data_IF_551952899524
#
_entry.id   IF_551952899524
#
_cell.length_a   1.000
_cell.length_b   1.000
_cell.length_c   1.000
_cell.angle_alpha   90.00
_cell.angle_beta   90.00
_cell.angle_gamma   90.00
#
_symmetry.space_group_name_H-M   'P 1'
#
loop_
_entity.id
_entity.type
_entity.pdbx_description
1 polymer ?
#
# COMPACT_ATOMS: atom_id res chain seq x y z
N UNK A 1 -0.24 -0.78 -31.20
CA UNK A 1 -0.02 0.59 -30.48
C UNK A 1 -1.09 0.89 -29.28
N UNK A 2 -0.85 1.32 -27.81
CA UNK A 2 -1.53 1.45 -26.67
C UNK A 2 -3.26 1.77 -27.46
N UNK A 3 -4.28 1.36 -27.35
CA UNK A 3 -5.67 1.67 -27.40
C UNK A 3 -5.95 3.27 -26.33
N UNK A 4 -4.84 3.21 -25.51
CA UNK A 4 -5.40 4.29 -24.60
C UNK A 4 -5.08 5.40 -24.69
N UNK A 5 -6.23 6.21 -24.95
CA UNK A 5 -6.37 7.67 -25.26
C UNK A 5 -6.26 8.10 -23.58
N UNK A 6 -4.99 9.17 -23.92
CA UNK A 6 -4.52 9.96 -22.70
C UNK A 6 -5.43 10.32 -21.87
N UNK A 7 -6.01 10.24 -20.71
CA UNK A 7 -7.12 10.83 -19.69
C UNK A 7 -6.43 12.43 -19.66
N UNK A 8 -7.27 13.68 -19.46
CA UNK A 8 -7.24 14.96 -19.27
C UNK A 8 -6.47 14.98 -18.03
N UNK A 9 -6.31 13.89 -17.33
CA UNK A 9 -6.00 14.17 -15.71
C UNK A 9 -4.59 14.01 -15.76
N UNK A 10 -4.05 12.64 -16.57
CA UNK A 10 -2.67 12.36 -16.23
C UNK A 10 -1.09 12.99 -16.35
N UNK A 11 -0.26 12.58 -15.43
CA UNK A 11 0.80 13.40 -15.60
C UNK A 11 1.44 13.53 -16.71
N UNK A 12 1.73 14.86 -17.15
CA UNK A 12 2.34 15.47 -18.78
C UNK A 12 3.28 14.27 -18.96
N UNK A 13 4.43 13.95 -18.21
CA UNK A 13 5.35 13.51 -18.97
C UNK A 13 4.67 11.79 -19.14
N UNK A 14 4.16 11.55 -18.53
CA UNK A 14 3.19 10.25 -19.14
C UNK A 14 2.35 10.87 -20.02
N UNK A 15 1.91 10.93 -20.17
CA UNK A 15 0.90 11.83 -21.93
C UNK A 15 2.10 11.68 -22.93
N UNK A 16 3.18 12.32 -22.83
CA UNK A 16 4.16 12.71 -23.68
C UNK A 16 5.25 11.38 -24.36
N UNK A 17 5.33 10.33 -23.04
CA UNK A 17 5.71 9.55 -23.42
C UNK A 17 5.16 8.06 -24.57
N UNK A 18 3.54 8.48 -23.95
CA UNK A 18 2.45 7.81 -24.76
C UNK A 18 2.45 8.10 -25.97
N UNK A 19 2.67 9.27 -26.16
CA UNK A 19 2.63 10.06 -27.44
C UNK A 19 3.49 10.00 -28.73
N UNK A 20 4.71 9.76 -27.74
CA UNK A 20 5.86 9.72 -28.64
C UNK A 20 5.70 8.54 -29.03
N UNK A 21 5.42 7.37 -27.89
CA UNK A 21 6.32 5.60 -28.50
C UNK A 21 5.38 5.45 -29.54
N UNK A 22 3.96 6.21 -29.51
CA UNK A 22 2.32 5.96 -30.13
C UNK A 22 2.86 5.80 -31.42
N UNK A 23 3.84 7.03 -32.03
CA UNK A 23 4.22 7.60 -33.14
C UNK A 23 5.78 6.47 -33.72
N UNK A 24 6.42 6.76 -32.72
CA UNK A 24 7.69 5.70 -33.56
C UNK A 24 7.79 4.44 -33.86
N UNK A 25 6.68 3.60 -33.04
CA UNK A 25 6.44 2.96 -33.89
C UNK A 25 5.90 2.25 -34.95
N UNK A 26 5.40 2.89 -35.87
CA UNK A 26 5.06 3.11 -37.23
C UNK A 26 6.29 3.23 -38.06
N UNK A 27 7.66 3.78 -37.41
CA UNK A 27 8.34 4.31 -38.29
C UNK A 27 10.15 4.13 -38.00
N UNK A 28 9.55 3.35 -37.06
CA UNK A 28 11.13 2.69 -36.64
C UNK A 28 10.95 1.66 -36.79
N UNK A 29 12.48 0.96 -36.77
CA UNK A 29 12.46 -0.72 -37.15
C UNK A 29 12.57 -1.33 -35.58
N UNK A 30 11.65 -2.47 -35.41
CA UNK A 30 11.05 -3.35 -33.64
C UNK A 30 12.16 -3.25 -33.01
N UNK A 31 13.43 -3.72 -33.16
CA UNK A 31 14.20 -3.53 -32.33
C UNK A 31 14.97 -1.93 -31.90
N UNK A 32 14.91 -1.38 -32.53
CA UNK A 32 15.21 -0.08 -32.46
C UNK A 32 14.23 0.72 -31.72
N UNK A 33 12.78 0.49 -31.52
CA UNK A 33 11.44 0.91 -31.07
C UNK A 33 11.80 0.56 -30.00
N UNK A 34 11.85 -0.88 -29.92
CA UNK A 34 12.23 -1.64 -28.22
C UNK A 34 13.04 -0.68 -26.94
N UNK A 35 14.23 -0.53 -27.74
CA UNK A 35 15.56 0.18 -27.12
C UNK A 35 15.16 1.45 -26.55
N UNK A 36 14.26 2.31 -27.43
CA UNK A 36 13.71 3.57 -27.02
C UNK A 36 12.89 3.73 -26.01
N UNK A 37 11.65 2.49 -26.28
CA UNK A 37 10.63 2.26 -25.59
C UNK A 37 11.05 2.38 -24.26
N UNK A 38 12.07 1.33 -23.95
CA UNK A 38 12.47 0.96 -22.46
C UNK A 38 13.19 2.36 -21.82
N UNK A 39 13.94 2.99 -22.63
CA UNK A 39 14.58 4.46 -21.83
C UNK A 39 13.29 5.45 -21.84
N UNK A 40 12.76 5.39 -22.19
CA UNK A 40 11.19 6.38 -22.10
C UNK A 40 10.61 5.72 -21.06
N UNK A 41 10.23 5.04 -21.23
CA UNK A 41 9.51 4.09 -19.51
C UNK A 41 10.23 3.98 -18.79
N UNK A 42 11.61 4.23 -18.34
CA UNK A 42 12.22 4.26 -17.53
C UNK A 42 12.42 6.04 -16.91
N UNK A 43 12.78 6.69 -17.89
CA UNK A 43 12.71 8.12 -18.01
C UNK A 43 11.36 8.60 -17.06
N UNK A 44 9.98 7.99 -17.74
CA UNK A 44 8.97 8.59 -16.98
C UNK A 44 8.51 8.09 -15.83
N UNK A 45 8.96 6.70 -15.31
CA UNK A 45 9.34 6.22 -14.22
C UNK A 45 9.50 7.02 -13.22
N UNK A 46 11.17 7.25 -13.23
CA UNK A 46 11.84 8.28 -12.86
C UNK A 46 10.86 9.62 -12.32
N UNK A 47 10.35 10.24 -13.49
CA UNK A 47 9.70 11.78 -13.59
C UNK A 47 8.56 11.57 -12.61
N UNK A 48 7.66 10.54 -12.86
CA UNK A 48 7.01 10.03 -11.51
C UNK A 48 7.49 9.91 -10.14
N UNK A 49 8.32 9.37 -9.81
CA UNK A 49 9.11 9.47 -8.69
C UNK A 49 9.34 10.51 -8.26
N UNK A 50 9.85 11.41 -9.05
CA UNK A 50 10.77 12.50 -8.43
C UNK A 50 9.46 13.60 -8.82
N UNK A 51 8.36 13.83 -9.12
CA UNK A 51 7.24 14.39 -8.86
C UNK A 51 6.39 14.24 -7.51
N UNK A 52 6.63 13.03 -7.03
CA UNK A 52 5.97 12.27 -5.97
C UNK A 52 6.92 13.25 -4.65
N UNK A 53 8.06 13.19 -4.93
CA UNK A 53 9.28 13.65 -3.45
C UNK A 53 8.62 15.48 -4.16
N UNK A 54 8.52 16.16 -4.96
CA UNK A 54 8.25 17.33 -5.25
C UNK A 54 6.29 17.74 -4.36
N UNK A 55 5.71 16.32 -4.37
CA UNK A 55 4.22 16.65 -3.72
C UNK A 55 4.82 16.53 -2.53
N UNK A 56 5.41 15.62 -1.77
CA UNK A 56 5.34 15.72 -0.52
C UNK A 56 6.31 16.87 0.39
N UNK A 57 6.90 18.09 -0.47
CA UNK A 57 7.51 19.30 -0.44
C UNK A 57 6.29 19.94 0.16
N UNK A 58 5.87 20.08 -0.50
CA UNK A 58 4.17 20.96 -0.28
C UNK A 58 3.65 21.28 0.83
N UNK A 59 3.44 22.35 1.14
CA UNK A 59 2.60 22.60 2.22
C UNK A 59 1.22 22.18 2.73
N UNK A 60 0.58 22.17 1.04
CA UNK A 60 -0.95 22.09 0.98
C UNK A 60 -1.09 20.35 0.95
N UNK A 61 -0.11 19.67 0.67
CA UNK A 61 -0.64 17.77 0.86
C UNK A 61 0.12 17.08 1.65
N UNK A 62 -0.41 16.22 1.93
CA UNK A 62 0.27 14.98 2.33
C UNK A 62 1.17 14.29 2.01
N UNK A 63 2.11 13.09 2.52
CA UNK A 63 2.30 12.32 1.86
C UNK A 63 1.28 10.92 1.76
N UNK A 64 0.65 11.03 1.88
CA UNK A 64 -0.88 10.20 1.25
C UNK A 64 -0.85 10.61 -0.07
N UNK A 65 -0.96 11.64 -0.79
CA UNK A 65 -1.37 12.33 -2.03
C UNK A 65 -0.13 11.69 -2.71
N UNK A 66 1.19 11.90 -2.03
CA UNK A 66 2.28 11.61 -3.03
C UNK A 66 2.23 9.71 -3.25
N UNK A 67 1.94 9.30 -2.35
CA UNK A 67 1.95 7.97 -2.89
C UNK A 67 0.63 7.54 -3.84
N UNK A 68 -0.35 7.78 -2.89
CA UNK A 68 -1.76 7.74 -4.34
C UNK A 68 -1.45 8.36 -5.67
N UNK A 69 -0.36 9.69 -6.10
CA UNK A 69 -0.18 9.90 -7.20
C UNK A 69 0.46 9.03 -8.22
N UNK A 70 1.99 8.43 -7.04
CA UNK A 70 2.40 7.26 -7.40
C UNK A 70 1.96 6.14 -8.31
N UNK A 71 0.87 5.52 -6.91
CA UNK A 71 0.26 4.14 -7.52
C UNK A 71 -0.64 4.58 -8.90
N UNK A 72 -1.67 5.54 -9.05
CA UNK A 72 -2.07 6.64 -10.43
C UNK A 72 -1.80 6.05 -11.35
N UNK A 73 -0.43 6.51 -11.59
CA UNK A 73 0.61 7.07 -12.66
C UNK A 73 1.58 5.96 -12.94
N UNK A 74 2.02 5.10 -12.12
CA UNK A 74 2.87 3.57 -12.33
C UNK A 74 1.56 2.12 -12.97
N UNK A 75 0.01 2.66 -12.31
CA UNK A 75 -0.27 1.56 -13.05
C UNK A 75 -1.10 1.93 -14.10
N UNK A 76 -0.78 3.40 -14.92
CA UNK A 76 -1.18 3.98 -16.48
C UNK A 76 0.66 3.12 -17.23
N UNK A 77 1.48 3.86 -16.66
CA UNK A 77 2.76 3.38 -17.36
C UNK A 77 2.89 1.96 -17.25
N UNK A 78 2.36 0.93 -16.53
CA UNK A 78 2.60 -0.45 -16.30
C UNK A 78 1.48 -0.90 -18.24
N UNK A 79 0.41 -0.31 -17.92
CA UNK A 79 -0.42 -0.52 -18.98
C UNK A 79 -0.04 0.31 -20.27
N UNK A 80 0.41 1.18 -20.46
CA UNK A 80 1.82 1.39 -21.51
C UNK A 80 3.01 0.56 -21.69
N UNK A 81 3.15 0.05 -20.92
CA UNK A 81 4.23 -1.35 -20.71
C UNK A 81 3.90 -2.37 -21.59
N UNK A 82 2.64 -2.84 -21.28
CA UNK A 82 2.14 -3.87 -21.62
C UNK A 82 1.81 -3.90 -23.47
N UNK A 83 1.25 -2.80 -23.35
CA UNK A 83 1.03 -2.31 -25.06
C UNK A 83 2.19 -2.32 -25.81
N UNK A 84 3.29 -1.77 -25.14
CA UNK A 84 4.43 -1.58 -25.82
C UNK A 84 5.26 -3.35 -26.08
N UNK A 85 5.33 -4.20 -25.18
CA UNK A 85 4.97 -5.58 -25.16
C UNK A 85 4.87 -6.03 -26.45
N UNK A 86 3.57 -6.14 -26.40
CA UNK A 86 2.35 -6.74 -27.53
C UNK A 86 2.50 -5.95 -28.83
N UNK A 87 2.94 -5.17 -29.11
CA UNK A 87 4.04 -4.14 -30.10
C UNK A 87 4.82 -4.86 -30.76
N UNK A 88 5.59 -5.35 -29.81
CA UNK A 88 7.08 -5.71 -30.35
C UNK A 88 7.59 -7.37 -30.50
N UNK A 89 6.32 -7.82 -29.10
CA UNK A 89 6.76 -9.80 -29.75
C UNK A 89 5.83 -10.31 -30.56
N UNK A 90 5.95 -11.57 -31.02
CA UNK A 90 4.98 -11.92 -31.13
C UNK A 90 4.06 -12.52 -30.56
N UNK A 91 4.18 -12.63 -29.12
CA UNK A 91 3.34 -13.51 -28.30
C UNK A 91 2.45 -12.42 -27.67
N UNK A 92 1.14 -12.80 -27.33
CA UNK A 92 0.18 -11.67 -26.64
C UNK A 92 0.52 -11.76 -24.84
N UNK A 93 0.85 -10.38 -24.68
CA UNK A 93 0.89 -10.09 -22.99
C UNK A 93 -0.35 -9.97 -22.87
N UNK A 94 -1.22 -10.66 -22.09
CA UNK A 94 -2.65 -10.69 -21.75
C UNK A 94 -2.63 -9.02 -20.34
N UNK A 95 -2.67 -8.07 -20.82
CA UNK A 95 -3.29 -6.82 -19.77
C UNK A 95 -3.87 -6.85 -18.52
N UNK A 96 -3.18 -7.14 -17.80
CA UNK A 96 -4.17 -7.48 -16.49
C UNK A 96 -4.84 -6.52 -15.97
N UNK A 97 -6.09 -6.07 -14.94
CA UNK A 97 -6.96 -5.59 -14.76
C UNK A 97 -5.81 -4.84 -13.56
N UNK A 98 -5.84 -3.26 -12.68
CA UNK A 98 -5.21 -2.99 -12.09
C UNK A 98 -5.36 -3.51 -10.79
N UNK A 99 -6.47 -3.60 -10.09
CA UNK A 99 -7.11 -4.75 -8.90
C UNK A 99 -6.02 -5.73 -9.11
N UNK A 100 -5.98 -6.34 -10.04
CA UNK A 100 -5.48 -7.76 -10.22
C UNK A 100 -3.41 -7.88 -9.92
N UNK A 101 -3.05 -6.56 -10.59
CA UNK A 101 -2.14 -6.55 -10.62
C UNK A 101 -2.07 -5.91 -8.98
N UNK A 102 -2.39 -5.19 -8.23
CA UNK A 102 -2.20 -4.83 -6.73
C UNK A 102 -2.54 -5.78 -6.55
N UNK A 103 -3.34 -6.99 -5.89
CA UNK A 103 -3.55 -7.73 -5.47
C UNK A 103 -2.41 -8.28 -5.51
N UNK A 104 -2.01 -9.20 -6.61
CA UNK A 104 -0.40 -9.92 -6.65
C UNK A 104 0.34 -9.38 -5.91
N UNK A 105 0.71 -8.08 -6.02
CA UNK A 105 2.02 -7.29 -5.62
C UNK A 105 1.56 -7.40 -3.78
N UNK A 106 0.24 -7.02 -3.54
CA UNK A 106 -0.06 -6.71 -2.22
C UNK A 106 -0.20 -8.29 -1.47
N UNK A 107 -0.17 -9.63 -2.10
CA UNK A 107 -0.21 -11.21 -1.48
C UNK A 107 0.88 -11.83 -2.55
N UNK A 108 1.40 -11.46 -2.83
CA UNK A 108 2.79 -12.11 -3.39
C UNK A 108 4.01 -11.86 -1.75
N UNK A 109 5.02 -13.46 -2.53
CA UNK A 109 6.02 -13.01 -2.01
C UNK A 109 6.74 -12.16 -1.35
N UNK A 110 7.18 -11.57 -0.06
CA UNK A 110 7.94 -10.66 0.11
C UNK A 110 7.05 -9.40 0.19
N UNK A 111 6.03 -9.51 0.11
CA UNK A 111 5.11 -8.60 0.96
C UNK A 111 5.06 -8.41 2.29
N UNK A 112 4.90 -7.20 2.68
CA UNK A 112 5.21 -7.06 4.02
C UNK A 112 3.62 -7.15 4.79
N UNK A 113 2.67 -7.56 4.20
CA UNK A 113 1.46 -7.81 4.61
C UNK A 113 1.50 -9.17 4.64
N UNK A 114 2.32 -10.14 3.74
CA UNK A 114 1.89 -11.65 3.76
C UNK A 114 2.74 -12.61 5.08
N UNK A 115 2.02 -12.70 6.59
CA UNK A 115 2.69 -13.28 7.24
C UNK A 115 3.74 -14.38 7.34
N UNK A 116 3.48 -15.08 5.52
CA UNK A 116 4.79 -16.52 5.48
C UNK A 116 6.12 -15.96 4.50
N UNK A 117 5.83 -14.51 4.48
CA UNK A 117 6.63 -14.16 3.43
C UNK A 117 8.14 -13.73 4.34
N UNK A 118 8.67 -13.63 5.16
CA UNK A 118 9.65 -13.18 5.81
C UNK A 118 10.99 -14.22 6.02
N UNK A 119 10.48 -15.29 5.39
CA UNK A 119 11.49 -16.70 5.40
C UNK A 119 11.49 -17.19 3.62
N UNK A 120 11.22 -16.71 2.91
CA UNK A 120 11.30 -16.85 1.61
C UNK A 120 11.87 -15.88 0.73
N UNK A 121 12.38 -14.77 1.06
CA UNK A 121 12.68 -13.53 -0.18
C UNK A 121 14.00 -13.64 -0.58
N UNK A 122 15.10 -14.61 -0.16
CA UNK A 122 16.27 -14.89 -0.80
C UNK A 122 16.69 -15.59 -1.92
N UNK A 123 15.75 -16.38 -2.49
CA UNK A 123 16.14 -17.22 -3.78
C UNK A 123 14.64 -16.94 -5.02
N UNK A 124 14.56 -16.36 -6.19
CA UNK A 124 14.02 -16.59 -7.04
C UNK A 124 14.38 -16.36 -8.47
N UNK A 125 15.00 -17.19 -9.01
CA UNK A 125 15.73 -17.25 -10.41
C UNK A 125 14.23 -16.96 -11.07
N UNK A 126 14.54 -15.77 -12.56
CA UNK A 126 13.73 -15.59 -13.60
C UNK A 126 15.12 -15.58 -14.71
N UNK A 127 14.86 -16.47 -15.35
CA UNK A 127 15.40 -16.66 -16.93
C UNK A 127 14.92 -15.70 -17.96
N UNK A 128 15.68 -14.81 -18.45
CA UNK A 128 15.65 -14.41 -19.85
C UNK A 128 14.98 -13.70 -20.71
N UNK A 129 14.76 -12.83 -20.27
CA UNK A 129 13.51 -11.69 -21.35
C UNK A 129 13.90 -10.45 -21.31
N UNK A 130 15.32 -10.40 -21.59
CA UNK A 130 15.79 -9.30 -20.46
C UNK A 130 15.76 -7.72 -20.30
N UNK A 131 15.45 -7.09 -21.56
CA UNK A 131 15.03 -5.95 -21.37
C UNK A 131 13.69 -5.19 -20.83
N UNK A 132 12.72 -5.78 -21.18
CA UNK A 132 11.08 -4.97 -21.20
C UNK A 132 10.67 -5.87 -19.66
N UNK A 133 11.27 -6.81 -19.23
CA UNK A 133 11.19 -7.61 -17.68
C UNK A 133 11.97 -6.35 -17.04
N UNK A 134 12.49 -6.13 -17.36
CA UNK A 134 13.25 -4.78 -16.20
C UNK A 134 12.73 -3.75 -16.05
N UNK A 135 11.92 -3.34 -16.93
CA UNK A 135 11.37 -2.23 -16.73
C UNK A 135 9.97 -2.21 -15.79
N UNK A 136 9.30 -2.87 -16.51
CA UNK A 136 8.74 -4.33 -15.51
C UNK A 136 8.48 -4.45 -14.82
N UNK A 137 9.47 -4.86 -13.85
CA UNK A 137 10.33 -5.47 -12.38
C UNK A 137 10.27 -4.26 -11.65
N UNK A 138 10.71 -2.91 -12.33
CA UNK A 138 11.16 -1.89 -11.87
C UNK A 138 9.59 -1.00 -11.49
N UNK A 139 8.86 -0.88 -12.30
CA UNK A 139 7.14 -0.45 -11.88
C UNK A 139 6.79 -1.06 -10.81
N UNK A 140 6.76 -2.32 -11.06
CA UNK A 140 6.22 -3.40 -10.13
C UNK A 140 6.60 -2.86 -8.80
N UNK A 141 8.26 -3.13 -8.21
CA UNK A 141 8.70 -2.85 -7.56
C UNK A 141 8.12 -1.64 -6.40
N UNK A 142 8.09 -0.25 -7.52
CA UNK A 142 8.07 0.98 -7.14
C UNK A 142 6.47 1.07 -6.60
N UNK A 143 5.30 0.10 -7.60
CA UNK A 143 3.79 -0.34 -7.00
C UNK A 143 3.86 -0.61 -5.67
N UNK A 144 4.80 -1.69 -5.39
CA UNK A 144 4.64 -2.72 -4.52
C UNK A 144 4.82 -1.19 -3.03
N UNK A 145 6.12 -0.90 -3.66
CA UNK A 145 6.66 -0.04 -1.98
C UNK A 145 5.46 1.12 -2.05
N UNK A 146 4.76 1.64 -3.27
CA UNK A 146 3.54 3.03 -2.86
C UNK A 146 2.36 2.68 -2.08
N UNK A 147 1.97 1.10 -2.64
CA UNK A 147 0.97 0.46 -1.94
C UNK A 147 0.84 0.06 -0.37
N UNK A 148 2.56 -0.29 0.09
CA UNK A 148 2.78 -0.91 1.40
C UNK A 148 3.14 0.90 2.42
N UNK A 149 3.30 1.88 2.05
CA UNK A 149 3.96 2.96 2.19
C UNK A 149 2.73 3.22 2.39
N UNK A 150 1.64 3.60 1.55
CA UNK A 150 0.31 4.21 1.80
C UNK A 150 -0.95 3.13 2.89
N UNK A 151 -0.75 2.09 3.21
CA UNK A 151 -1.23 1.07 3.91
C UNK A 151 -0.91 1.33 5.26
N UNK A 152 0.63 1.04 4.97
CA UNK A 152 1.35 1.51 6.37
C UNK A 152 0.57 3.05 7.41
N UNK A 153 1.07 4.31 6.21
CA UNK A 153 0.54 5.49 7.00
C UNK A 153 -0.68 5.26 7.75
N UNK A 154 -1.90 4.96 6.55
CA UNK A 154 -3.28 4.40 7.16
C UNK A 154 -3.30 3.86 8.63
N UNK A 155 -2.52 2.62 8.18
CA UNK A 155 -2.77 2.01 10.07
C UNK A 155 -2.41 2.44 11.06
N UNK A 156 -0.64 2.86 10.93
CA UNK A 156 -0.70 3.95 11.47
C UNK A 156 -1.20 5.18 12.62
N UNK A 157 -1.98 5.53 11.73
CA UNK A 157 -2.95 6.88 12.15
C UNK A 157 -4.31 5.96 13.13
N UNK A 158 -4.68 5.24 12.16
CA UNK A 158 -5.64 3.98 12.80
C UNK A 158 -5.76 3.29 14.45
N UNK A 159 -4.28 3.19 14.26
CA UNK A 159 -3.49 2.46 15.78
C UNK A 159 -3.16 3.07 16.64
N UNK A 160 -2.68 4.54 16.22
CA UNK A 160 -2.09 5.81 17.07
C UNK A 160 -2.32 5.03 18.76
N UNK A 161 -3.56 5.09 19.21
CA UNK A 161 -3.71 5.02 20.75
C UNK A 161 -3.00 3.49 21.21
N UNK A 162 -2.96 2.51 20.50
CA UNK A 162 -2.68 1.20 20.51
C UNK A 162 -1.06 0.80 21.08
N UNK A 163 -0.59 1.77 19.33
CA UNK A 163 0.86 1.68 19.36
C UNK A 163 1.01 2.65 20.89
N UNK A 164 0.64 3.65 21.13
CA UNK A 164 1.03 4.82 22.26
C UNK A 164 0.89 4.10 23.78
N UNK A 165 -0.36 3.11 24.09
CA UNK A 165 -0.02 2.51 24.94
C UNK A 165 1.08 1.60 25.01
N UNK A 166 0.73 0.52 23.97
CA UNK A 166 2.36 -0.81 24.11
C UNK A 166 3.68 0.25 24.36
N UNK A 167 3.99 1.28 23.71
CA UNK A 167 5.51 1.89 23.65
C UNK A 167 5.12 2.78 25.17
N UNK A 168 4.12 2.95 25.87
CA UNK A 168 3.98 3.31 27.27
C UNK A 168 4.43 1.85 28.26
N UNK A 169 4.14 0.82 28.03
CA UNK A 169 3.91 -0.21 28.75
C UNK A 169 5.58 -0.63 28.37
N UNK A 170 5.90 -0.75 27.25
CA UNK A 170 7.51 -0.70 27.04
C UNK A 170 8.13 -0.13 28.04
N UNK A 171 8.25 1.20 27.77
CA UNK A 171 9.03 2.24 28.55
C UNK A 171 9.33 2.29 29.95
N UNK A 172 7.80 1.95 30.67
CA UNK A 172 7.60 1.89 31.78
C UNK A 172 8.60 0.24 32.14
N UNK A 173 8.61 -0.53 32.02
CA UNK A 173 9.10 -1.80 32.09
C UNK A 173 10.97 -1.76 31.98
N UNK A 174 11.13 -0.89 31.06
CA UNK A 174 12.83 -0.15 30.37
C UNK A 174 12.96 0.27 32.11
N UNK A 175 12.31 1.39 32.85
CA UNK A 175 12.26 2.35 33.65
C UNK A 175 12.35 1.34 34.86
N UNK A 176 11.72 1.00 34.90
CA UNK A 176 11.40 0.53 36.31
C UNK A 176 11.29 -1.16 36.33
N UNK A 177 12.25 -2.20 35.98
CA UNK A 177 12.28 -3.76 35.39
C UNK A 177 11.07 -4.56 36.63
N UNK A 178 11.52 -4.29 38.09
CA UNK A 178 11.25 -4.70 39.57
C UNK A 178 10.19 -4.43 39.29
N UNK A 179 9.28 -3.41 38.71
CA UNK A 179 7.91 -3.04 39.25
C UNK A 179 6.67 -3.88 38.11
N UNK A 180 5.62 -4.77 38.96
CA UNK A 180 5.05 -5.63 37.85
C UNK A 180 3.83 -3.81 37.14
N UNK A 181 3.71 -4.22 35.87
CA UNK A 181 2.37 -2.95 35.31
C UNK A 181 1.39 -2.83 35.83
N UNK A 182 0.70 -3.59 36.24
CA UNK A 182 -0.75 -4.19 37.03
C UNK A 182 -0.75 -3.74 38.29
N UNK A 183 0.11 -2.70 38.82
CA UNK A 183 -0.07 -1.52 40.05
C UNK A 183 -0.14 -0.20 39.37
N UNK A 184 -0.04 -0.31 38.04
CA UNK A 184 -0.43 0.86 37.62
C UNK A 184 -1.71 1.12 36.95
N UNK A 185 -2.09 2.46 36.86
CA UNK A 185 -3.06 3.00 36.82
C UNK A 185 -3.71 2.63 35.22
N UNK A 186 -2.57 2.94 34.54
CA UNK A 186 -2.73 2.59 32.91
C UNK A 186 -2.98 1.44 32.50
N UNK A 187 -2.61 0.38 33.30
CA UNK A 187 -2.34 -0.85 33.24
C UNK A 187 -3.98 -1.64 33.79
N UNK A 188 -5.17 -0.93 34.26
CA UNK A 188 -5.52 -1.53 34.58
C UNK A 188 -7.32 -1.86 34.08
N UNK A 189 -7.94 -2.57 34.16
CA UNK A 189 -9.13 -2.93 32.86
C UNK A 189 -9.84 -1.73 32.09
N UNK A 190 -10.10 -0.39 32.85
CA UNK A 190 -11.13 0.16 33.12
C UNK A 190 -10.16 1.10 31.97
N UNK A 191 -8.74 1.80 31.77
CA UNK A 191 -7.74 2.15 31.45
C UNK A 191 -7.50 1.33 30.22
N UNK A 192 -7.63 0.07 30.09
CA UNK A 192 -7.38 -0.98 28.70
C UNK A 192 -8.45 -0.65 27.99
N UNK A 193 -9.89 -0.40 28.68
CA UNK A 193 -11.17 -0.54 27.90
C UNK A 193 -10.75 0.82 27.37
N UNK A 194 -10.68 1.76 27.79
CA UNK A 194 -10.62 3.08 27.67
C UNK A 194 -9.33 3.36 26.39
N UNK A 195 -9.18 2.80 26.18
CA UNK A 195 -8.11 2.81 24.97
C UNK A 195 -8.54 2.10 23.64
N UNK A 196 -9.25 1.14 24.13
CA UNK A 196 -9.58 0.27 23.40
C UNK A 196 -10.93 1.41 22.18
N UNK A 197 -12.17 1.81 23.17
CA UNK A 197 -12.96 2.57 22.58
C UNK A 197 -11.72 3.99 22.16
N UNK A 198 -11.02 4.54 22.40
CA UNK A 198 -10.22 5.81 21.51
C UNK A 198 -10.01 5.34 20.13
N UNK A 199 -9.22 3.92 20.39
CA UNK A 199 -8.80 3.12 19.05
C UNK A 199 -10.10 2.85 18.27
N UNK A 200 -11.07 2.58 18.40
CA UNK A 200 -12.48 2.35 17.45
C UNK A 200 -13.15 3.85 16.92
N UNK A 201 -13.06 4.92 18.15
CA UNK A 201 -13.39 6.45 17.23
C UNK A 201 -12.45 6.76 16.16
N UNK A 202 -11.18 6.81 16.54
CA UNK A 202 -9.86 6.95 15.62
C UNK A 202 -9.85 6.26 14.49
N UNK A 203 -9.83 4.93 14.32
CA UNK A 203 -10.02 3.80 13.49
C UNK A 203 -10.95 4.38 12.60
N UNK A 204 -11.97 4.54 12.96
CA UNK A 204 -13.62 4.70 12.06
C UNK A 204 -13.09 6.13 11.46
N UNK A 205 -12.26 7.30 11.88
CA UNK A 205 -12.24 8.12 11.17
C UNK A 205 -11.62 8.31 10.28
N UNK A 206 -10.11 8.08 10.51
CA UNK A 206 -9.18 7.83 10.01
C UNK A 206 -9.79 7.14 8.60
N UNK A 207 -10.41 5.66 8.54
CA UNK A 207 -10.97 5.28 7.44
C UNK A 207 -11.18 5.59 6.19
N UNK A 208 -12.25 6.43 6.87
CA UNK A 208 -13.17 7.38 6.40
C UNK A 208 -12.36 8.63 5.49
N UNK A 209 -11.87 9.12 6.36
CA UNK A 209 -10.94 10.34 5.64
C UNK A 209 -9.92 9.68 4.16
N UNK A 210 -9.32 8.18 4.97
CA UNK A 210 -8.34 7.46 4.03
C UNK A 210 -8.88 6.77 2.56
N UNK A 211 -10.24 6.48 2.99
CA UNK A 211 -10.94 6.11 1.86
C UNK A 211 -11.66 7.25 0.59
N UNK A 212 -11.98 8.28 1.55
CA UNK A 212 -12.69 9.92 1.01
C UNK A 212 -10.83 10.27 -0.48
N UNK A 213 -9.99 10.31 0.69
CA UNK A 213 -8.95 10.46 -0.22
C UNK A 213 -8.40 9.28 -1.52
N UNK A 214 -8.59 8.10 -1.05
CA UNK A 214 -8.33 7.24 -2.14
C UNK A 214 -8.87 7.44 -3.65
N UNK A 215 -9.67 7.72 -3.27
CA UNK A 215 -11.19 8.17 -4.33
C UNK A 215 -10.91 9.18 -4.92
N UNK A 216 -10.08 9.96 -4.60
CA UNK A 216 -10.10 11.24 -5.41
C UNK A 216 -8.74 10.93 -6.60
N UNK A 217 -7.89 9.81 -6.05
CA UNK A 217 -7.15 9.63 -7.31
C UNK A 217 -7.18 8.29 -8.01
N UNK A 218 -7.88 7.09 -7.08
CA UNK A 218 -8.18 5.76 -7.81
C UNK A 218 -9.45 6.02 -7.86
N UNK A 219 -10.49 5.88 -9.08
CA UNK A 219 -11.53 6.42 -9.26
C UNK A 219 -11.86 4.58 -9.87
N UNK A 220 -11.51 3.43 -9.95
CA UNK A 220 -11.98 2.34 -9.87
C UNK A 220 -11.95 1.86 -8.50
N UNK A 221 -13.69 1.18 -8.22
CA UNK A 221 -13.61 0.59 -7.12
C UNK A 221 -13.21 -0.93 -6.75
N UNK A 222 -13.13 -1.68 -7.96
CA UNK A 222 -12.25 -2.24 -7.44
C UNK A 222 -10.67 -2.70 -7.30
N UNK A 223 -10.26 -1.92 -7.75
CA UNK A 223 -8.16 -1.27 -6.92
C UNK A 223 -8.37 -0.82 -5.74
N UNK A 224 -9.92 0.16 -5.32
CA UNK A 224 -9.76 0.37 -3.86
C UNK A 224 -10.16 -1.22 -3.18
N UNK A 225 -10.75 -1.50 -3.52
CA UNK A 225 -11.34 -3.16 -2.78
C UNK A 225 -9.90 -3.78 -2.49
N UNK A 226 -9.02 -3.77 -3.35
CA UNK A 226 -7.58 -4.38 -3.28
C UNK A 226 -7.25 -3.86 -2.00
N UNK A 227 -7.11 -2.66 -1.58
CA UNK A 227 -6.47 -2.31 -0.97
C UNK A 227 -6.36 -2.54 0.70
N UNK A 228 -8.11 -2.48 0.77
CA UNK A 228 -8.75 -3.21 2.03
C UNK A 228 -8.21 -3.72 3.23
N UNK A 229 -8.28 -5.15 2.54
CA UNK A 229 -7.74 -6.32 2.89
C UNK A 229 -6.55 -6.08 3.91
N UNK A 230 -5.66 -5.42 2.68
CA UNK A 230 -4.05 -5.29 3.53
C UNK A 230 -4.16 -4.28 4.32
N UNK A 231 -5.04 -3.24 4.40
CA UNK A 231 -5.36 -2.34 5.64
C UNK A 231 -5.19 -3.38 6.91
N UNK A 232 -6.90 -4.05 6.35
CA UNK A 232 -7.60 -4.53 7.90
C UNK A 232 -6.68 -5.53 8.52
N UNK A 233 -5.40 -6.07 7.48
CA UNK A 233 -4.54 -7.43 8.35
C UNK A 233 -3.32 -6.64 8.52
N UNK A 234 -2.50 -5.33 8.85
CA UNK A 234 -1.85 -4.10 9.40
C UNK A 234 -2.47 -3.85 10.87
N UNK A 235 -3.92 -3.04 10.74
CA UNK A 235 -4.75 -3.09 11.73
C UNK A 235 -4.75 -3.88 12.75
N UNK A 236 -5.49 -5.45 11.89
CA UNK A 236 -5.47 -6.43 12.77
C UNK A 236 -4.08 -7.02 13.66
N UNK A 237 -2.75 -6.76 13.16
CA UNK A 237 -1.52 -7.27 13.70
C UNK A 237 -0.88 -6.24 14.71
N UNK A 238 -1.66 -4.91 14.77
CA UNK A 238 -1.30 -3.93 15.70
C UNK A 238 -2.10 -4.20 17.16
N UNK A 239 -3.45 -4.78 16.45
CA UNK A 239 -4.26 -4.93 17.48
C UNK A 239 -4.20 -5.96 18.22
N UNK A 240 -3.65 -7.52 17.67
CA UNK A 240 -3.25 -8.00 18.12
C UNK A 240 -2.51 -8.20 19.04
N UNK A 241 -0.83 -7.78 19.10
CA UNK A 241 -0.09 -6.87 19.66
C UNK A 241 -0.56 -6.17 20.78
N UNK A 242 -1.39 -5.34 20.78
CA UNK A 242 -1.96 -4.70 22.24
C UNK A 242 -2.74 -5.46 23.06
N UNK A 243 -3.18 -6.54 22.28
CA UNK A 243 -4.18 -7.21 23.23
C UNK A 243 -3.54 -8.71 23.57
N UNK A 244 -2.06 -8.80 23.12
CA UNK A 244 -1.43 -9.59 23.56
C UNK A 244 -0.59 -8.71 24.76
N UNK A 245 -0.03 -7.70 24.75
CA UNK A 245 0.53 -7.19 25.39
C UNK A 245 -0.38 -6.95 26.90
N UNK A 246 -1.75 -6.48 27.07
CA UNK A 246 -2.77 -6.63 27.91
C UNK A 246 -2.86 -7.55 28.50
N UNK A 247 -2.98 -8.94 27.94
CA UNK A 247 -3.31 -10.02 28.28
C UNK A 247 -2.04 -10.46 29.18
N UNK A 248 -1.34 -10.24 28.77
CA UNK A 248 0.54 -10.78 29.18
C UNK A 248 1.43 -9.71 30.55
N UNK A 249 1.40 -8.54 30.31
CA UNK A 249 2.07 -7.74 31.35
C UNK A 249 0.74 -7.18 31.88
N UNK A 250 -0.42 -6.94 31.92
CA UNK A 250 -1.06 -5.85 32.60
C UNK A 250 -1.86 -7.19 33.39
N UNK A 251 -2.97 -6.90 34.30
CA UNK A 251 -4.08 -7.19 35.25
C UNK A 251 -4.86 -8.74 34.97
N UNK A 252 -5.01 -9.28 35.43
CA UNK A 252 -5.66 -10.44 35.04
C UNK A 252 -7.03 -9.87 34.56
N UNK A 253 -7.62 -10.45 33.67
CA UNK A 253 -8.71 -10.22 32.94
C UNK A 253 -8.79 -9.11 31.95
N UNK A 254 -7.85 -8.52 32.18
CA UNK A 254 -7.65 -7.47 30.96
C UNK A 254 -8.37 -7.86 28.93
N UNK A 255 -7.75 -9.26 28.96
CA UNK A 255 -8.53 -10.00 27.73
C UNK A 255 -9.88 -10.06 27.61
N UNK A 256 -10.31 -10.19 28.77
CA UNK A 256 -12.04 -10.64 28.49
C UNK A 256 -12.49 -8.93 28.26
N UNK A 257 -12.00 -8.25 28.32
CA UNK A 257 -13.27 -6.57 28.50
C UNK A 257 -12.61 -6.65 26.96
N UNK A 258 -11.82 -6.80 26.09
CA UNK A 258 -11.16 -6.58 24.80
C UNK A 258 -11.94 -7.43 23.74
N UNK A 259 -12.17 -6.64 22.53
CA UNK A 259 -13.01 -7.31 21.56
C UNK A 259 -12.22 -8.72 20.80
N UNK A 260 -12.71 -9.57 20.70
CA UNK A 260 -12.10 -10.76 20.10
C UNK A 260 -11.39 -10.74 18.67
N UNK A 261 -10.58 -11.30 18.41
CA UNK A 261 -9.87 -11.00 17.22
C UNK A 261 -11.07 -11.33 15.84
N UNK A 262 -12.04 -12.01 15.72
CA UNK A 262 -12.92 -12.07 15.27
C UNK A 262 -14.36 -10.95 15.32
N UNK A 263 -14.46 -10.61 16.04
CA UNK A 263 -15.20 -9.60 16.56
C UNK A 263 -14.68 -7.94 15.73
N UNK A 264 -13.41 -8.03 16.02
CA UNK A 264 -12.70 -7.21 15.37
C UNK A 264 -12.69 -6.85 13.63
N UNK A 265 -12.52 -8.32 13.16
CA UNK A 265 -12.57 -8.40 11.90
C UNK A 265 -14.45 -8.55 11.55
N UNK A 266 -15.19 -8.58 11.73
CA UNK A 266 -16.58 -8.08 12.13
C UNK A 266 -16.63 -6.61 11.50
N UNK A 267 -16.22 -5.96 12.48
CA UNK A 267 -16.31 -4.27 13.00
C UNK A 267 -15.20 -3.76 11.58
N UNK A 268 -14.49 -3.90 11.62
CA UNK A 268 -13.38 -3.77 10.18
C UNK A 268 -14.05 -3.77 8.81
N UNK A 269 -14.91 -4.86 8.50
CA UNK A 269 -15.66 -5.20 7.91
C UNK A 269 -17.05 -4.02 7.44
N UNK A 270 -17.31 -3.91 8.73
CA UNK A 270 -18.48 -3.17 8.86
C UNK A 270 -18.43 -1.23 8.37
N UNK A 271 -16.95 -1.06 8.30
CA UNK A 271 -16.65 0.30 8.25
C UNK A 271 -16.48 0.45 6.45
N UNK A 272 -15.81 -0.99 6.02
CA UNK A 272 -15.84 -0.47 4.90
C UNK A 272 -16.90 -0.72 3.89
N UNK A 273 -18.50 -0.73 4.56
CA UNK A 273 -19.36 -0.28 3.81
C UNK A 273 -20.08 0.52 4.01
N UNK A 274 -20.10 1.25 5.14
CA UNK A 274 -20.34 2.42 5.68
C UNK A 274 -20.00 3.55 4.61
N UNK A 275 -18.75 3.15 4.42
CA UNK A 275 -18.04 4.31 3.35
C UNK A 275 -18.46 3.78 1.99
N UNK A 276 -19.11 2.91 1.61
CA UNK A 276 -19.16 2.77 0.20
C UNK A 276 -21.05 3.90 -0.13
#
# INVERSE_FOLDING_TARGET
MPSLEPESTWYPPLVTTCNVLKKLHDYVKPAIFQDISQEAISLCRLSILSAADLIVARPDTSEVDAHLFVIRHLLALKEITTAVENATTDHEVVSQPPSDVLNTLLRGPGSLFNPGGLLGGMLGNTRHGETLSVARTSIDEDLKRSCELLITKCADGATAPLATFISKCDTFSKSQPNTLLSTQDFAQPEAISGVQDEFRSTCKQHMAEWAAHVRLYLRDDSTIGVLLPALHDEIASTFTAFRKTAETRCSPGCGTLLMTLPDLWEWLRSLSTDTQ
#
